data_IF_782135691418
#
_entry.id   IF_782135691418
#
_cell.length_a   1.000
_cell.length_b   1.000
_cell.length_c   1.000
_cell.angle_alpha   90.00
_cell.angle_beta   90.00
_cell.angle_gamma   90.00
#
_symmetry.space_group_name_H-M   'P 1'
#
loop_
_entity.id
_entity.type
_entity.pdbx_description
1 polymer ?
#
# COMPACT_ATOMS: atom_id res chain seq x y z
N UNK A 1 -12.80 -2.42 18.40
CA UNK A 1 -11.22 -2.92 18.48
C UNK A 1 -11.60 -4.38 18.27
N UNK A 2 -10.82 -4.93 16.98
CA UNK A 2 -10.64 -5.71 16.33
C UNK A 2 -9.62 -5.42 14.82
N UNK A 3 -8.41 -4.39 14.65
CA UNK A 3 -7.71 -4.44 14.15
C UNK A 3 -5.91 -5.12 14.42
N UNK A 4 -6.13 -5.87 15.52
CA UNK A 4 -4.62 -6.31 15.72
C UNK A 4 -4.04 -7.55 15.54
N UNK A 5 -5.16 -8.65 15.02
CA UNK A 5 -4.96 -9.82 14.23
C UNK A 5 -4.62 -9.69 13.36
N UNK A 6 -4.86 -9.14 12.00
CA UNK A 6 -4.58 -9.28 10.82
C UNK A 6 -2.96 -8.00 10.99
N UNK A 7 -2.22 -7.57 11.84
CA UNK A 7 -0.99 -6.97 11.25
C UNK A 7 -0.01 -8.64 11.53
N UNK A 8 -0.27 -9.37 12.67
CA UNK A 8 0.71 -10.13 13.19
C UNK A 8 0.43 -11.17 11.63
N UNK A 9 -0.34 -11.43 11.18
CA UNK A 9 -0.53 -12.41 10.16
C UNK A 9 0.27 -12.10 8.28
N UNK A 10 0.31 -10.64 8.67
CA UNK A 10 0.92 -10.10 7.55
C UNK A 10 2.69 -9.78 7.68
N UNK A 11 2.96 -9.69 8.94
CA UNK A 11 4.35 -9.53 9.50
C UNK A 11 4.75 -11.32 9.67
N UNK A 12 3.99 -11.93 9.58
CA UNK A 12 4.37 -13.42 9.55
C UNK A 12 4.51 -14.30 8.53
N UNK A 13 4.06 -13.66 7.58
CA UNK A 13 4.20 -14.14 6.09
C UNK A 13 5.41 -13.46 5.50
N UNK A 14 5.47 -12.35 5.37
CA UNK A 14 6.62 -11.23 5.13
C UNK A 14 8.44 -11.99 6.07
N UNK A 15 7.97 -12.65 6.98
CA UNK A 15 9.32 -13.61 7.54
C UNK A 15 9.52 -14.33 7.37
N UNK A 16 8.17 -15.26 6.82
CA UNK A 16 7.98 -16.77 6.25
C UNK A 16 8.71 -16.88 4.90
N UNK A 17 8.48 -15.62 4.00
CA UNK A 17 8.74 -15.41 2.51
C UNK A 17 10.88 -15.03 2.01
N UNK A 18 10.71 -14.18 3.49
CA UNK A 18 12.13 -13.39 3.94
C UNK A 18 13.34 -14.84 4.36
N UNK A 19 12.60 -15.72 4.83
CA UNK A 19 13.50 -17.15 5.13
C UNK A 19 13.66 -17.64 4.60
N UNK A 20 12.25 -17.90 3.24
CA UNK A 20 12.40 -18.92 2.04
C UNK A 20 13.68 -18.40 1.28
N UNK A 21 13.53 -16.63 1.12
CA UNK A 21 14.49 -16.31 0.24
C UNK A 21 16.11 -16.25 0.63
N UNK A 22 16.12 -16.23 1.88
CA UNK A 22 17.67 -15.90 2.23
C UNK A 22 17.81 -17.20 3.56
N UNK A 23 16.89 -18.39 3.34
CA UNK A 23 17.51 -19.48 4.20
C UNK A 23 18.76 -20.02 3.87
N UNK A 24 19.39 -20.66 4.95
CA UNK A 24 20.87 -21.25 4.36
C UNK A 24 20.33 -22.22 3.49
N UNK A 25 21.91 -22.56 2.41
CA UNK A 25 21.86 -23.71 1.40
C UNK A 25 21.51 -24.97 2.19
N UNK A 26 20.40 -25.53 2.21
CA UNK A 26 20.12 -26.44 2.12
C UNK A 26 20.89 -27.68 1.48
N UNK A 27 22.23 -28.48 1.85
CA UNK A 27 23.04 -29.09 1.63
C UNK A 27 23.29 -28.94 0.11
N UNK A 28 24.90 -28.05 -0.09
CA UNK A 28 25.38 -28.68 -0.97
C UNK A 28 25.88 -30.09 -0.70
N UNK A 29 25.47 -31.15 -1.06
CA UNK A 29 26.46 -32.51 -1.30
C UNK A 29 25.77 -33.74 -2.35
N UNK A 30 24.93 -32.90 -3.56
CA UNK A 30 25.59 -33.51 -4.70
C UNK A 30 24.79 -32.71 -5.71
N UNK A 31 25.60 -31.68 -6.25
CA UNK A 31 25.16 -31.18 -7.24
C UNK A 31 24.80 -31.51 -8.92
N UNK A 32 24.05 -31.16 -9.62
CA UNK A 32 24.22 -31.64 -10.96
C UNK A 32 25.12 -31.43 -11.48
N UNK A 33 26.41 -32.42 -11.73
CA UNK A 33 27.96 -32.31 -12.43
C UNK A 33 27.55 -31.65 -14.28
N UNK A 34 26.62 -31.36 -14.37
CA UNK A 34 26.25 -31.03 -15.74
C UNK A 34 25.02 -29.84 -15.82
N UNK A 35 25.20 -29.11 -16.37
CA UNK A 35 24.10 -27.75 -17.04
C UNK A 35 23.09 -28.09 -17.58
N UNK A 36 22.69 -29.23 -18.32
CA UNK A 36 21.71 -29.62 -18.52
C UNK A 36 20.95 -30.44 -16.99
N UNK A 37 21.09 -30.80 -16.37
CA UNK A 37 20.53 -31.22 -15.25
C UNK A 37 20.08 -30.55 -14.56
N UNK A 38 20.96 -28.98 -14.54
CA UNK A 38 20.75 -28.33 -13.61
C UNK A 38 20.10 -27.22 -14.03
N UNK A 39 19.96 -27.30 -15.31
CA UNK A 39 18.58 -27.08 -15.98
C UNK A 39 16.98 -27.75 -16.12
N UNK A 40 17.06 -29.03 -15.92
CA UNK A 40 16.19 -29.95 -15.43
C UNK A 40 15.25 -29.29 -14.12
N UNK A 41 16.43 -29.47 -13.05
CA UNK A 41 16.15 -29.48 -11.86
C UNK A 41 15.91 -28.14 -11.56
N UNK A 42 16.27 -26.99 -11.67
CA UNK A 42 15.52 -25.81 -11.76
C UNK A 42 13.96 -25.39 -12.02
N UNK A 43 14.22 -26.02 -13.45
CA UNK A 43 12.83 -26.02 -14.05
C UNK A 43 11.89 -27.18 -12.86
N UNK A 44 12.17 -27.65 -12.68
CA UNK A 44 11.38 -29.24 -11.58
C UNK A 44 10.90 -28.55 -10.33
N UNK A 45 12.20 -27.66 -9.57
CA UNK A 45 11.66 -26.80 -8.72
C UNK A 45 10.81 -25.80 -9.25
N UNK A 46 11.09 -24.97 -10.13
CA UNK A 46 10.33 -23.97 -10.56
C UNK A 46 8.85 -24.32 -10.46
N UNK A 47 8.57 -25.26 -11.33
CA UNK A 47 7.04 -25.50 -11.72
C UNK A 47 6.24 -26.29 -9.94
N UNK A 48 7.50 -26.95 -9.04
CA UNK A 48 6.68 -27.80 -7.83
C UNK A 48 6.58 -26.62 -6.69
N UNK A 49 7.47 -25.78 -6.97
CA UNK A 49 7.38 -24.36 -5.82
C UNK A 49 6.03 -23.44 -6.02
N UNK A 50 5.44 -23.69 -7.31
CA UNK A 50 4.21 -22.85 -7.49
C UNK A 50 4.21 -21.11 -7.17
N UNK A 51 5.47 -20.96 -7.48
CA UNK A 51 5.54 -19.23 -7.44
C UNK A 51 4.81 -18.91 -8.42
N UNK A 52 4.02 -18.12 -8.74
CA UNK A 52 3.42 -17.67 -10.01
C UNK A 52 4.31 -16.82 -10.48
N UNK A 53 4.69 -17.06 -11.93
CA UNK A 53 5.38 -16.18 -13.02
C UNK A 53 4.75 -14.78 -13.10
N UNK A 54 3.98 -14.22 -12.23
CA UNK A 54 3.41 -12.83 -11.92
C UNK A 54 4.87 -12.12 -11.31
N UNK A 55 5.34 -11.61 -11.80
CA UNK A 55 6.52 -10.66 -11.17
C UNK A 55 5.48 -9.95 -10.61
N UNK A 56 6.89 -9.29 -9.90
CA UNK A 56 6.98 -7.90 -8.72
C UNK A 56 5.16 -7.13 -8.42
N UNK A 57 4.31 -7.11 -7.68
CA UNK A 57 3.34 -6.82 -7.88
C UNK A 57 3.17 -5.23 -8.08
N UNK A 58 2.24 -4.88 -9.15
CA UNK A 58 2.43 -3.76 -10.13
C UNK A 58 2.72 -2.60 -8.61
N UNK A 59 3.77 -1.93 -9.25
CA UNK A 59 4.01 -0.79 -8.17
C UNK A 59 2.85 0.18 -7.96
N UNK A 60 1.96 0.17 -8.84
CA UNK A 60 0.78 0.77 -9.01
C UNK A 60 -0.30 0.61 -7.37
N UNK A 61 0.12 -0.76 -7.43
CA UNK A 61 -1.11 -0.81 -5.85
C UNK A 61 -0.30 -0.35 -4.81
N UNK A 62 0.88 -0.36 -4.21
CA UNK A 62 1.67 0.01 -3.32
C UNK A 62 1.50 1.37 -3.07
N UNK A 63 1.16 2.09 -3.91
CA UNK A 63 1.19 3.90 -3.70
C UNK A 63 -0.59 4.09 -3.81
N UNK A 64 -1.36 3.50 -2.77
CA UNK A 64 -2.12 4.45 -2.19
C UNK A 64 -2.75 5.99 -2.72
N UNK A 65 -3.77 5.94 -3.41
CA UNK A 65 -4.23 7.46 -4.27
C UNK A 65 -4.97 8.22 -3.01
N UNK A 66 -3.51 8.67 -2.27
CA UNK A 66 -3.40 9.87 -1.26
C UNK A 66 -4.82 10.37 -1.68
N UNK A 67 -5.33 11.12 -0.89
CA UNK A 67 -7.01 12.08 -0.92
C UNK A 67 -6.41 13.31 -1.13
N UNK A 68 -5.46 13.77 -2.01
CA UNK A 68 -5.24 15.06 -1.69
C UNK A 68 -6.14 15.99 -3.13
N UNK A 69 -7.04 15.38 -3.90
CA UNK A 69 -7.95 15.85 -4.51
C UNK A 69 -9.03 16.40 -3.69
N UNK A 70 -9.59 15.23 -2.89
CA UNK A 70 -11.30 15.95 -2.29
C UNK A 70 -10.95 17.02 -1.43
N UNK A 71 -9.93 16.99 -0.50
CA UNK A 71 -9.28 18.24 0.37
C UNK A 71 -9.97 20.03 -0.49
N UNK A 72 -9.36 19.85 -1.52
CA UNK A 72 -9.13 21.38 -1.87
C UNK A 72 -11.20 21.51 -2.20
N UNK A 73 -11.59 20.96 -2.84
CA UNK A 73 -13.25 21.27 -3.02
C UNK A 73 -14.18 21.45 -1.49
N UNK A 74 -14.01 20.96 -1.04
CA UNK A 74 -14.34 20.92 0.61
C UNK A 74 -13.93 22.57 1.53
N UNK A 75 -12.59 22.65 1.02
CA UNK A 75 -11.88 23.88 1.49
C UNK A 75 -12.69 25.42 0.97
N UNK A 76 -12.85 25.60 -0.17
CA UNK A 76 -13.52 26.15 -0.54
C UNK A 76 -14.79 26.19 -0.23
N UNK A 77 -15.45 25.41 -0.13
CA UNK A 77 -16.53 25.47 0.48
C UNK A 77 -16.87 26.06 1.63
N UNK A 78 -16.23 25.65 2.64
CA UNK A 78 -16.03 26.26 4.22
C UNK A 78 -15.86 27.81 3.87
N UNK A 79 -14.59 28.27 2.90
CA UNK A 79 -14.22 29.15 3.12
C UNK A 79 -15.40 30.17 2.77
N UNK A 80 -16.06 29.67 1.93
CA UNK A 80 -17.12 30.75 1.05
C UNK A 80 -18.04 30.66 2.02
N UNK A 81 -18.55 29.85 2.93
CA UNK A 81 -19.51 30.19 3.93
C UNK A 81 -19.19 31.06 4.85
N UNK A 82 -18.08 31.04 5.63
CA UNK A 82 -17.57 31.58 6.51
C UNK A 82 -17.65 33.33 6.16
N UNK A 83 -17.12 33.00 4.26
CA UNK A 83 -17.17 34.94 4.26
C UNK A 83 -18.40 35.45 3.74
N UNK A 84 -19.06 34.54 3.38
CA UNK A 84 -20.65 35.12 3.09
C UNK A 84 -21.36 35.20 5.03
N UNK A 85 -21.52 34.37 5.87
CA UNK A 85 -21.59 34.57 7.09
C UNK A 85 -20.89 35.92 7.58
N UNK A 86 -19.55 36.07 7.76
CA UNK A 86 -19.14 37.77 8.06
C UNK A 86 -19.49 39.00 6.92
N UNK A 87 -19.92 38.51 5.86
CA UNK A 87 -20.28 39.91 5.29
C UNK A 87 -21.86 39.96 5.60
N UNK A 88 -22.86 39.39 5.83
CA UNK A 88 -24.08 39.31 6.52
C UNK A 88 -24.20 39.77 7.79
N UNK A 89 -23.45 38.98 8.35
CA UNK A 89 -22.86 39.69 10.20
C UNK A 89 -22.86 41.03 10.17
N UNK A 90 -21.74 41.77 9.24
CA UNK A 90 -21.45 42.70 8.94
C UNK A 90 -22.64 43.58 8.32
N UNK A 91 -23.32 43.32 7.71
CA UNK A 91 -24.56 44.04 6.75
C UNK A 91 -25.40 44.37 7.76
N UNK A 92 -26.05 43.24 9.13
CA UNK A 92 -26.87 43.33 10.06
C UNK A 92 -26.40 44.11 10.62
N UNK A 93 -25.62 44.01 11.19
CA UNK A 93 -24.45 44.88 12.44
C UNK A 93 -24.53 46.70 11.76
N UNK A 94 -24.30 46.93 10.18
CA UNK A 94 -23.97 47.88 10.19
C UNK A 94 -25.89 48.91 10.18
N UNK A 95 -26.53 47.62 9.70
CA UNK A 95 -28.04 48.20 9.88
C UNK A 95 -28.65 48.74 11.10
N UNK A 96 -28.19 47.67 12.02
CA UNK A 96 -28.91 47.91 13.76
C UNK A 96 -27.80 48.66 14.67
N UNK A 97 -27.03 49.64 14.06
CA UNK A 97 -26.42 50.99 14.55
C UNK A 97 -26.86 52.14 13.51
N UNK A 98 -27.63 52.35 12.27
CA UNK A 98 -27.86 53.36 11.60
C UNK A 98 -29.51 53.95 12.25
N UNK A 99 -29.88 52.37 12.86
CA UNK A 99 -31.78 52.52 13.47
C UNK A 99 -31.10 52.85 14.97
#
# INVERSE_FOLDING_TARGET
MKEDDDSSSVWSKYVAAKQSAFGPPAKANDGPNTIEELEAAIAEAAASSGIPEIGMPPRSEVHYPVRRRQLSKWFYLVLVILFTGLVVGLLWWGQSQQY
#
